data_IF_486752430046
#
_entry.id   IF_486752430046
#
_cell.length_a   1.000
_cell.length_b   1.000
_cell.length_c   1.000
_cell.angle_alpha   90.00
_cell.angle_beta   90.00
_cell.angle_gamma   90.00
#
_symmetry.space_group_name_H-M   'P 1'
#
loop_
_entity.id
_entity.type
_entity.pdbx_description
1 polymer ?
#
# COMPACT_ATOMS: atom_id res chain seq x y z
N UNK A 1 -1.77 30.02 9.16
CA UNK A 1 -1.75 29.15 7.59
C UNK A 1 -1.47 27.86 7.84
N UNK A 2 -2.56 26.67 6.99
CA UNK A 2 -2.84 25.56 7.91
C UNK A 2 -2.21 24.68 7.49
N UNK A 3 -1.62 23.90 8.73
CA UNK A 3 -1.11 22.91 8.80
C UNK A 3 -1.93 21.77 8.79
N UNK A 4 -2.94 21.70 8.00
CA UNK A 4 -4.03 20.72 7.18
C UNK A 4 -4.04 20.85 5.27
N UNK A 5 -2.93 21.50 5.00
CA UNK A 5 -2.87 21.63 3.31
C UNK A 5 -2.05 19.98 2.78
N UNK A 6 -1.37 19.75 4.14
CA UNK A 6 -0.28 18.57 3.76
C UNK A 6 -0.80 16.78 3.99
N UNK A 7 -0.85 15.80 2.82
CA UNK A 7 -1.61 14.89 2.45
C UNK A 7 -0.83 14.19 4.23
N UNK A 8 0.16 13.97 5.08
CA UNK A 8 0.28 13.61 5.76
C UNK A 8 -0.30 13.93 7.05
N UNK A 9 -0.82 14.93 7.32
CA UNK A 9 -1.42 15.96 8.16
C UNK A 9 -2.99 15.82 8.63
N UNK A 10 -3.67 15.12 7.41
CA UNK A 10 -4.56 15.17 7.18
C UNK A 10 -5.73 13.92 8.24
N UNK A 11 -4.73 12.93 8.34
CA UNK A 11 -5.25 11.44 8.83
C UNK A 11 -4.33 11.38 10.56
N UNK A 12 -3.91 12.11 10.77
CA UNK A 12 -2.97 12.10 12.36
C UNK A 12 -3.92 12.94 13.17
N UNK A 13 -4.95 11.80 14.01
CA UNK A 13 -5.24 12.67 15.37
C UNK A 13 -4.66 13.37 16.31
N UNK A 14 -4.28 14.54 16.18
CA UNK A 14 -3.27 15.85 16.94
C UNK A 14 -3.99 16.11 18.24
N UNK A 15 -3.35 16.31 19.77
CA UNK A 15 -3.96 16.22 20.88
C UNK A 15 -3.34 17.59 20.91
N UNK A 16 -3.72 18.53 21.32
CA UNK A 16 -3.16 19.84 22.02
C UNK A 16 -3.35 20.52 23.50
N UNK A 17 -2.16 19.61 24.46
CA UNK A 17 -1.95 20.35 25.78
C UNK A 17 -1.69 21.88 26.02
N UNK A 18 -2.86 22.55 26.62
CA UNK A 18 -2.96 24.00 26.42
C UNK A 18 -1.54 23.92 27.35
N UNK A 19 -0.94 25.64 26.97
CA UNK A 19 -0.29 26.43 27.69
C UNK A 19 -0.83 27.52 27.71
N UNK A 20 -0.67 28.48 28.48
CA UNK A 20 -1.29 29.84 28.48
C UNK A 20 -2.69 30.56 27.73
N UNK A 21 -3.98 30.51 28.89
CA UNK A 21 -4.88 30.56 27.88
C UNK A 21 -5.36 31.84 26.97
N UNK A 22 -4.57 32.80 26.64
CA UNK A 22 -4.78 33.70 25.60
C UNK A 22 -4.58 32.96 24.09
N UNK A 23 -3.50 32.13 23.86
CA UNK A 23 -3.20 31.35 22.60
C UNK A 23 -4.18 29.78 22.26
N UNK A 24 -4.86 29.59 23.11
CA UNK A 24 -6.27 28.54 22.91
C UNK A 24 -7.03 28.90 22.55
N UNK A 25 -7.67 30.30 22.19
CA UNK A 25 -8.32 30.78 21.44
C UNK A 25 -8.34 30.82 20.09
N UNK A 26 -6.95 31.14 19.50
CA UNK A 26 -6.70 31.21 18.31
C UNK A 26 -6.40 30.15 17.90
N UNK A 27 -6.18 29.32 18.25
CA UNK A 27 -5.68 27.90 17.86
C UNK A 27 -7.18 27.03 17.47
N UNK A 28 -8.01 27.31 18.39
CA UNK A 28 -9.57 26.69 18.25
C UNK A 28 -10.46 27.38 16.75
N UNK A 29 -9.88 28.04 16.95
CA UNK A 29 -10.38 28.79 15.56
C UNK A 29 -10.03 28.73 14.48
N UNK A 30 -8.84 27.98 14.14
CA UNK A 30 -8.31 27.62 13.29
C UNK A 30 -8.28 25.75 13.04
N UNK A 31 -8.67 25.18 13.85
CA UNK A 31 -8.48 23.60 14.10
C UNK A 31 -9.75 23.12 14.99
N UNK A 32 -11.24 23.21 14.67
CA UNK A 32 -12.50 22.86 15.36
C UNK A 32 -12.32 21.18 15.89
N UNK A 33 -11.54 20.46 15.07
CA UNK A 33 -11.49 19.27 15.26
C UNK A 33 -10.44 18.48 16.71
N UNK A 34 -9.90 19.31 16.91
CA UNK A 34 -8.65 19.06 17.61
C UNK A 34 -9.70 18.72 19.58
N UNK A 35 -9.40 17.82 20.50
CA UNK A 35 -9.48 17.71 21.49
C UNK A 35 -8.78 18.13 22.45
N UNK A 36 -9.12 19.32 22.82
CA UNK A 36 -8.41 20.53 24.25
C UNK A 36 -8.69 19.58 25.27
N UNK A 37 -7.29 19.78 26.16
CA UNK A 37 -7.42 18.87 27.61
C UNK A 37 -6.78 19.64 28.60
N UNK A 38 -7.05 20.05 29.99
CA UNK A 38 -6.57 20.79 30.71
C UNK A 38 -5.50 19.56 31.44
N UNK A 39 -4.60 20.15 32.52
CA UNK A 39 -3.80 18.85 32.78
C UNK A 39 -3.81 17.64 33.89
N UNK A 40 -5.12 17.73 34.46
CA UNK A 40 -5.05 16.86 35.57
C UNK A 40 -6.75 15.76 34.68
N UNK A 41 -6.12 14.54 34.87
CA UNK A 41 -6.57 13.83 34.15
C UNK A 41 -6.36 12.68 32.86
N UNK A 42 -4.69 13.48 32.33
CA UNK A 42 -4.25 13.07 31.02
C UNK A 42 -4.02 10.91 30.66
N UNK A 43 -3.62 10.88 31.87
CA UNK A 43 -3.25 9.53 31.56
C UNK A 43 -4.63 8.76 31.23
N UNK A 44 -5.39 8.67 31.99
CA UNK A 44 -6.71 7.88 31.89
C UNK A 44 -7.63 8.06 30.55
N UNK A 45 -7.62 9.42 29.87
CA UNK A 45 -7.90 10.00 28.66
C UNK A 45 -7.11 9.48 27.43
N UNK A 46 -6.19 9.42 28.03
CA UNK A 46 -4.63 8.45 27.03
C UNK A 46 -4.90 7.37 26.55
N UNK A 47 -5.13 6.08 27.60
CA UNK A 47 -5.66 5.05 27.66
C UNK A 47 -6.86 4.72 26.96
N UNK A 48 -7.88 5.40 27.08
CA UNK A 48 -9.07 5.13 26.35
C UNK A 48 -9.14 5.91 24.89
N UNK A 49 -8.46 7.03 24.64
CA UNK A 49 -8.30 7.24 23.63
C UNK A 49 -7.10 6.34 22.59
N UNK A 50 -6.32 5.86 23.29
CA UNK A 50 -5.53 4.77 22.80
C UNK A 50 -6.70 3.46 22.06
N UNK A 51 -7.66 2.65 23.49
CA UNK A 51 -8.19 2.17 23.26
C UNK A 51 -9.17 2.14 21.58
N UNK A 52 -9.67 3.85 21.78
CA UNK A 52 -10.67 4.26 20.99
C UNK A 52 -10.43 4.01 19.11
N UNK A 53 -8.87 4.33 19.57
CA UNK A 53 -8.13 4.40 17.97
C UNK A 53 -7.81 3.03 17.68
N UNK A 54 -7.02 2.24 18.34
CA UNK A 54 -6.98 0.83 18.04
C UNK A 54 -8.31 0.68 17.74
N UNK A 55 -9.68 0.53 18.11
CA UNK A 55 -10.90 -0.26 17.73
C UNK A 55 -11.04 0.52 16.71
N UNK A 56 -11.25 1.94 16.56
CA UNK A 56 -11.69 2.26 15.26
C UNK A 56 -10.12 2.20 14.15
N UNK A 57 -9.40 1.70 14.28
CA UNK A 57 -8.04 1.34 13.51
C UNK A 57 -8.77 0.03 12.75
N UNK A 58 -9.16 -0.90 14.05
CA UNK A 58 -9.47 -2.47 13.56
C UNK A 58 -10.83 -2.59 12.46
N UNK A 59 -11.92 -1.45 12.37
CA UNK A 59 -13.05 -1.25 11.92
C UNK A 59 -12.79 -0.32 11.03
N UNK A 60 -11.68 0.69 10.52
CA UNK A 60 -11.85 1.50 9.34
C UNK A 60 -11.46 -0.01 8.17
N UNK A 61 -12.06 0.29 7.10
CA UNK A 61 -12.22 -0.63 5.94
C UNK A 61 -10.66 -0.04 4.99
N UNK A 62 -9.73 -0.42 5.04
CA UNK A 62 -8.62 -0.34 4.07
C UNK A 62 -8.80 -0.18 2.88
N UNK A 63 -9.74 -0.35 2.70
CA UNK A 63 -10.39 -0.16 1.18
C UNK A 63 -10.94 1.01 0.29
N UNK A 64 -11.57 2.31 1.22
CA UNK A 64 -12.09 3.03 0.37
C UNK A 64 -11.50 4.03 -0.12
N UNK A 65 -10.36 4.73 0.29
CA UNK A 65 -9.30 5.49 -0.13
C UNK A 65 -8.84 5.60 -1.50
N UNK A 66 -9.55 4.61 -3.09
CA UNK A 66 -8.98 4.57 -3.58
C UNK A 66 -10.60 4.08 -4.89
N UNK A 67 -11.25 4.32 -4.34
CA UNK A 67 -12.76 4.34 -5.31
C UNK A 67 -12.48 4.85 -6.46
N UNK A 68 -12.15 4.52 -7.76
CA UNK A 68 -12.16 5.77 -8.93
C UNK A 68 -10.32 5.38 -9.71
N UNK A 69 -9.45 5.36 -8.95
CA UNK A 69 -8.01 5.45 -9.72
C UNK A 69 -8.01 4.31 -10.26
N UNK A 70 -7.22 4.62 -11.38
CA UNK A 70 -7.19 3.21 -12.25
C UNK A 70 -6.34 2.24 -12.04
N UNK A 71 -6.51 1.10 -11.88
CA UNK A 71 -5.75 0.15 -11.88
C UNK A 71 -4.34 0.26 -12.33
N UNK A 72 -4.37 0.54 -13.77
CA UNK A 72 -2.76 0.82 -14.54
C UNK A 72 -2.10 2.08 -13.63
N UNK A 73 -2.73 3.40 -13.26
CA UNK A 73 -2.33 4.00 -12.48
C UNK A 73 -1.45 4.03 -10.86
N UNK A 74 -2.27 2.82 -10.39
CA UNK A 74 -2.32 2.62 -8.97
C UNK A 74 -1.04 1.51 -8.80
N UNK A 75 -0.70 0.89 -9.96
CA UNK A 75 0.51 0.22 -10.49
C UNK A 75 1.77 1.20 -11.15
N UNK A 76 1.36 1.68 -11.11
CA UNK A 76 2.41 3.02 -11.19
C UNK A 76 3.12 2.62 -13.10
N UNK A 77 2.05 2.46 -13.93
CA UNK A 77 2.33 2.24 -15.79
C UNK A 77 2.68 3.30 -16.33
N UNK A 78 3.16 4.07 -17.00
CA UNK A 78 3.46 5.01 -17.98
C UNK A 78 3.02 4.40 -19.11
N UNK A 79 2.79 6.01 -20.16
CA UNK A 79 3.00 5.55 -21.72
C UNK A 79 4.38 4.87 -21.65
N UNK A 80 4.20 3.90 -22.92
CA UNK A 80 5.08 3.44 -24.00
C UNK A 80 5.97 2.45 -22.53
N UNK A 81 5.08 2.09 -21.90
CA UNK A 81 5.73 1.28 -20.44
C UNK A 81 5.33 -0.76 -21.64
N UNK A 82 6.43 -1.62 -21.22
CA UNK A 82 5.92 -2.93 -21.58
C UNK A 82 6.22 -3.79 -20.47
N UNK A 83 4.75 -3.94 -20.10
CA UNK A 83 4.45 -4.52 -18.52
C UNK A 83 4.62 -6.38 -19.12
N UNK A 84 5.52 -7.16 -18.28
CA UNK A 84 5.49 -8.65 -17.90
C UNK A 84 4.60 -8.86 -17.07
N UNK A 85 3.72 -10.40 -17.67
CA UNK A 85 2.58 -10.54 -16.92
C UNK A 85 2.95 -11.40 -16.15
N UNK A 86 3.17 -12.56 -15.10
CA UNK A 86 4.10 -13.84 -14.73
C UNK A 86 2.90 -14.61 -13.88
N UNK A 87 2.59 -15.36 -14.34
CA UNK A 87 1.56 -16.51 -13.68
C UNK A 87 0.08 -15.83 -13.85
N UNK A 88 0.16 -14.85 -14.59
CA UNK A 88 -1.59 -14.07 -14.35
C UNK A 88 -2.89 -14.91 -14.81
N UNK A 89 -3.71 -14.90 -14.34
CA UNK A 89 -5.05 -15.46 -13.98
C UNK A 89 -5.64 -15.42 -15.92
N UNK A 90 -5.98 -15.77 -15.99
CA UNK A 90 -6.81 -16.00 -17.45
C UNK A 90 -8.21 -14.53 -16.91
N UNK A 91 -7.97 -14.03 -17.71
CA UNK A 91 -9.53 -12.56 -17.68
C UNK A 91 -8.21 -11.25 -17.00
N UNK A 92 -7.15 -11.35 -16.41
CA UNK A 92 -6.23 -10.25 -15.67
C UNK A 92 -6.18 -9.17 -17.01
N UNK A 93 -6.45 -9.74 -18.43
CA UNK A 93 -5.42 -8.31 -19.10
C UNK A 93 -6.76 -7.40 -18.85
N UNK A 94 -8.22 -8.04 -19.01
CA UNK A 94 -9.24 -7.14 -19.02
C UNK A 94 -9.83 -6.18 -17.31
N UNK A 95 -9.02 -6.90 -16.74
CA UNK A 95 -9.00 -6.05 -15.16
C UNK A 95 -8.00 -4.95 -15.14
N UNK A 96 -7.20 -4.49 -16.04
CA UNK A 96 -6.18 -3.98 -16.39
C UNK A 96 -7.03 -2.83 -16.86
N UNK A 97 -8.14 -3.04 -17.61
CA UNK A 97 -9.00 -1.94 -18.20
C UNK A 97 -8.25 -1.06 -18.92
N UNK A 98 -8.55 0.30 -19.06
CA UNK A 98 -7.88 1.13 -19.98
C UNK A 98 -6.44 1.02 -19.68
N UNK A 99 -5.61 1.02 -20.85
CA UNK A 99 -3.68 0.85 -20.23
C UNK A 99 -3.54 2.58 -20.88
N UNK A 100 -2.93 3.22 -20.44
CA UNK A 100 -1.85 4.51 -21.09
C UNK A 100 -1.22 4.35 -22.31
N UNK A 101 -1.03 5.38 -23.26
CA UNK A 101 -1.21 5.29 -24.56
C UNK A 101 0.20 4.26 -24.59
N UNK A 102 0.49 3.70 -25.73
CA UNK A 102 1.63 2.46 -26.13
C UNK A 102 2.01 1.55 -24.88
N UNK A 103 1.06 1.60 -23.84
CA UNK A 103 1.19 0.64 -22.82
C UNK A 103 1.12 -1.21 -23.68
N UNK A 104 2.08 -1.82 -23.72
CA UNK A 104 2.11 -3.23 -24.04
C UNK A 104 2.24 -4.47 -23.19
N UNK A 105 1.39 -5.24 -22.97
CA UNK A 105 1.23 -6.05 -21.69
C UNK A 105 1.63 -7.34 -23.11
N UNK A 106 3.04 -8.40 -21.80
CA UNK A 106 3.48 -9.57 -22.24
C UNK A 106 3.56 -10.89 -20.95
N UNK A 107 3.33 -12.27 -21.87
CA UNK A 107 2.77 -12.93 -20.88
C UNK A 107 4.32 -13.84 -20.55
N UNK A 108 4.63 -14.01 -19.25
CA UNK A 108 5.70 -14.77 -19.01
C UNK A 108 6.59 -14.01 -18.50
N UNK A 109 8.23 -14.20 -17.93
CA UNK A 109 9.48 -13.48 -17.87
C UNK A 109 10.64 -12.71 -18.73
N UNK A 110 9.97 -11.75 -19.11
CA UNK A 110 11.13 -10.53 -20.17
C UNK A 110 11.98 -10.27 -19.73
N UNK A 111 13.49 -9.71 -20.48
CA UNK A 111 14.57 -9.20 -20.11
C UNK A 111 14.30 -7.71 -20.30
N UNK A 112 13.66 -7.18 -21.21
CA UNK A 112 12.77 -5.72 -21.61
C UNK A 112 12.25 -5.56 -21.16
N UNK A 113 11.30 -5.26 -19.88
CA UNK A 113 10.34 -4.90 -19.87
C UNK A 113 10.56 -3.53 -18.50
N UNK A 114 9.54 -2.49 -18.70
CA UNK A 114 9.53 -1.40 -17.71
C UNK A 114 8.95 -1.80 -16.35
N UNK A 115 7.64 -2.81 -15.95
CA UNK A 115 7.17 -3.22 -15.20
C UNK A 115 7.05 -4.64 -14.84
N UNK A 116 7.52 -5.53 -13.77
CA UNK A 116 7.02 -6.86 -14.24
C UNK A 116 5.75 -7.06 -12.85
N UNK A 117 4.36 -7.80 -13.21
CA UNK A 117 3.43 -8.17 -12.72
C UNK A 117 3.46 -9.82 -11.95
N UNK A 118 4.07 -10.39 -10.84
CA UNK A 118 4.04 -11.79 -10.73
C UNK A 118 3.28 -12.03 -9.86
N UNK A 119 2.38 -13.12 -10.36
CA UNK A 119 1.26 -13.51 -9.77
C UNK A 119 1.63 -15.17 -8.90
N UNK A 120 2.03 -14.95 -7.93
CA UNK A 120 2.79 -15.63 -6.66
C UNK A 120 1.27 -16.60 -6.20
N UNK A 121 1.05 -18.05 -6.12
CA UNK A 121 0.26 -18.84 -5.70
C UNK A 121 0.26 -19.54 -4.19
N UNK A 122 1.41 -19.28 -4.03
CA UNK A 122 1.97 -20.16 -2.80
C UNK A 122 3.49 -19.83 -2.41
N UNK A 123 3.43 -19.83 -0.97
CA UNK A 123 4.44 -20.22 -0.55
C UNK A 123 6.01 -20.37 -0.99
N UNK A 124 5.64 -21.75 -1.46
CA UNK A 124 6.48 -22.89 -2.23
C UNK A 124 7.30 -22.11 -3.46
N UNK A 125 5.67 -21.57 -4.75
CA UNK A 125 6.12 -20.80 -5.76
C UNK A 125 6.96 -19.65 -5.37
N UNK A 126 6.75 -19.05 -4.25
CA UNK A 126 7.35 -17.21 -4.03
C UNK A 126 9.38 -18.14 -3.68
N UNK A 127 9.42 -19.27 -2.95
CA UNK A 127 10.62 -19.15 -2.23
C UNK A 127 11.53 -20.20 -3.41
N UNK A 128 10.99 -20.91 -4.27
CA UNK A 128 11.32 -21.28 -5.61
C UNK A 128 11.89 -19.97 -7.03
N UNK A 129 10.92 -19.30 -6.86
CA UNK A 129 11.10 -18.59 -7.88
C UNK A 129 11.68 -16.81 -7.53
N UNK A 130 11.88 -16.48 -5.94
CA UNK A 130 12.12 -15.16 -5.91
C UNK A 130 13.46 -14.98 -6.53
N UNK A 131 14.65 -16.10 -6.29
CA UNK A 131 15.84 -15.48 -6.86
C UNK A 131 16.02 -15.29 -8.45
N UNK A 132 14.78 -15.71 -9.27
CA UNK A 132 15.06 -15.59 -10.51
C UNK A 132 14.33 -14.26 -10.79
N UNK A 133 13.39 -14.11 -10.47
CA UNK A 133 12.39 -13.08 -9.91
C UNK A 133 13.32 -11.43 -9.54
N UNK A 134 13.86 -11.79 -8.58
CA UNK A 134 14.75 -10.47 -7.99
C UNK A 134 15.16 -9.43 -9.05
N UNK A 135 16.17 -9.92 -9.72
CA UNK A 135 16.84 -9.07 -11.11
C UNK A 135 15.70 -8.30 -11.27
N UNK A 136 14.94 -8.27 -11.54
CA UNK A 136 13.66 -7.73 -12.32
C UNK A 136 13.32 -6.45 -11.85
N UNK A 137 13.29 -6.44 -9.99
CA UNK A 137 13.05 -5.22 -9.09
C UNK A 137 13.90 -3.95 -9.80
N UNK A 138 15.39 -4.40 -10.01
CA UNK A 138 16.19 -3.53 -10.05
C UNK A 138 15.92 -2.85 -11.18
N UNK A 139 15.51 -3.14 -12.55
CA UNK A 139 15.56 -2.83 -13.85
C UNK A 139 13.80 -2.33 -13.90
N UNK A 140 12.80 -2.85 -13.52
CA UNK A 140 11.45 -2.63 -13.91
C UNK A 140 10.93 -2.40 -12.86
N UNK A 141 11.11 -2.06 -11.20
CA UNK A 141 10.70 -2.77 -10.55
C UNK A 141 9.70 -3.76 -10.39
N UNK A 142 9.15 -4.46 -9.52
CA UNK A 142 8.77 -6.03 -9.28
C UNK A 142 7.61 -6.12 -8.47
N UNK A 143 6.70 -6.04 -8.95
CA UNK A 143 4.96 -6.50 -8.12
C UNK A 143 5.40 -8.20 -8.02
N UNK A 144 5.00 -8.09 -6.78
CA UNK A 144 4.71 -9.68 -5.91
C UNK A 144 3.51 -9.63 -5.50
N UNK A 145 2.22 -10.48 -6.36
CA UNK A 145 0.56 -10.42 -6.27
C UNK A 145 0.42 -11.71 -5.69
N UNK A 146 -0.40 -11.75 -4.17
CA UNK A 146 -0.85 -13.10 -4.09
C UNK A 146 -2.32 -12.54 -3.58
N UNK A 147 -2.98 -13.64 -3.98
CA UNK A 147 -4.77 -14.36 -3.66
C UNK A 147 -4.46 -13.61 -1.74
N UNK A 148 -5.93 -12.75 -2.22
CA UNK A 148 -6.63 -12.78 -0.88
C UNK A 148 -6.77 -14.09 -0.28
N UNK A 149 -6.91 -13.28 1.31
CA UNK A 149 -7.22 -14.39 1.96
C UNK A 149 -8.99 -14.56 1.77
N UNK A 150 -9.63 -13.82 1.59
CA UNK A 150 -11.13 -13.98 1.62
C UNK A 150 -11.54 -14.03 -0.54
N UNK A 151 -10.51 -14.37 -1.23
CA UNK A 151 -10.70 -14.88 -2.22
C UNK A 151 -10.71 -16.45 -2.32
N UNK A 152 -11.64 -16.87 -3.65
CA UNK A 152 -11.88 -17.95 -3.94
C UNK A 152 -10.94 -19.18 -3.69
N UNK A 153 -9.92 -18.29 -3.82
CA UNK A 153 -8.38 -19.21 -4.43
C UNK A 153 -7.51 -19.63 -3.41
N UNK A 154 -7.19 -20.60 -3.02
CA UNK A 154 -6.30 -21.18 -1.56
C UNK A 154 -4.62 -20.78 -2.44
N UNK A 155 -4.63 -19.85 -1.17
CA UNK A 155 -3.18 -19.75 -0.61
C UNK A 155 -3.08 -19.85 0.59
N UNK A 156 -1.38 -20.56 0.76
CA UNK A 156 -0.55 -20.20 1.96
C UNK A 156 0.40 -18.64 2.27
N UNK A 157 0.02 -17.87 1.15
CA UNK A 157 0.69 -16.30 1.04
C UNK A 157 -0.63 -15.36 1.59
N UNK A 158 0.39 -14.65 2.64
CA UNK A 158 -0.44 -13.44 2.73
C UNK A 158 1.20 -12.51 2.58
N UNK A 159 0.28 -10.61 2.98
CA UNK A 159 1.14 -10.01 3.13
C UNK A 159 2.54 -9.68 3.63
N UNK A 160 2.64 -10.55 5.14
CA UNK A 160 3.28 -10.37 5.48
C UNK A 160 4.90 -11.42 5.54
N UNK A 161 4.48 -12.58 5.13
CA UNK A 161 4.97 -13.57 4.08
C UNK A 161 6.27 -12.83 3.26
N UNK A 162 5.13 -11.90 2.16
CA UNK A 162 5.82 -11.48 0.64
C UNK A 162 6.65 -10.86 1.19
N UNK A 163 6.61 -9.59 2.25
CA UNK A 163 7.12 -8.80 2.58
C UNK A 163 8.61 -9.33 2.82
N UNK A 164 8.19 -10.05 3.90
CA UNK A 164 9.32 -11.20 4.47
C UNK A 164 10.36 -11.70 3.84
N UNK A 165 10.05 -12.59 2.43
CA UNK A 165 10.75 -12.84 1.74
C UNK A 165 11.51 -11.96 1.04
N UNK A 166 10.79 -11.04 0.52
CA UNK A 166 11.30 -9.64 -0.31
C UNK A 166 12.57 -9.17 0.41
N UNK A 167 12.35 -8.31 1.40
CA UNK A 167 13.68 -8.27 2.68
C UNK A 167 14.55 -8.88 2.56
N UNK A 168 14.36 -10.24 2.85
CA UNK A 168 15.60 -11.55 3.16
C UNK A 168 16.09 -11.53 1.56
N UNK A 169 15.56 -11.27 0.64
CA UNK A 169 16.56 -11.39 -0.55
C UNK A 169 16.42 -9.92 -0.63
N UNK A 170 17.00 -8.85 0.03
CA UNK A 170 17.64 -7.57 -0.53
C UNK A 170 16.71 -6.80 -1.26
N UNK A 171 15.51 -6.59 -0.96
CA UNK A 171 14.40 -5.66 -1.76
C UNK A 171 13.84 -4.62 -0.67
N UNK A 172 13.27 -4.22 -1.14
CA UNK A 172 12.80 -2.70 -0.53
C UNK A 172 11.63 -2.47 -0.82
N UNK A 173 10.01 -3.01 -0.14
CA UNK A 173 8.98 -2.21 -0.62
C UNK A 173 8.45 -1.15 -0.22
N UNK A 174 7.75 -0.47 -0.92
CA UNK A 174 7.59 0.95 -0.90
C UNK A 174 6.23 1.30 -1.72
N UNK A 175 5.56 0.32 -1.91
CA UNK A 175 4.02 0.59 -2.06
C UNK A 175 3.25 -1.12 -2.43
N UNK A 176 2.12 -0.81 -1.97
CA UNK A 176 1.11 -1.99 -1.78
C UNK A 176 -0.19 -1.13 -2.29
N UNK A 177 -1.10 -2.23 -3.11
CA UNK A 177 -2.24 -2.28 -3.31
C UNK A 177 -3.23 -3.46 -3.42
N UNK A 178 -4.45 -3.44 -3.30
CA UNK A 178 -5.69 -4.39 -3.30
C UNK A 178 -5.58 -4.26 -5.06
N UNK A 179 -5.08 -5.30 -6.15
CA UNK A 179 -5.46 -5.39 -7.52
C UNK A 179 -7.40 -5.48 -7.99
N UNK A 180 -7.68 -6.18 -7.16
CA UNK A 180 -9.33 -6.47 -7.66
C UNK A 180 -9.75 -7.35 -6.57
N UNK A 181 -10.87 -8.31 -6.57
CA UNK A 181 -11.44 -8.97 -5.21
C UNK A 181 -10.81 -9.88 -4.86
N UNK A 182 -9.73 -10.13 -5.85
CA UNK A 182 -8.98 -12.08 -5.48
C UNK A 182 -7.66 -12.00 -5.10
N UNK A 183 -6.78 -10.40 -5.46
CA UNK A 183 -5.44 -10.22 -5.61
C UNK A 183 -5.07 -8.73 -4.61
N UNK A 184 -4.25 -8.95 -4.13
CA UNK A 184 -3.18 -7.73 -3.69
C UNK A 184 -2.17 -7.92 -4.20
N UNK A 185 -0.89 -6.83 -3.92
CA UNK A 185 -0.05 -6.83 -4.54
C UNK A 185 1.13 -5.64 -3.98
N UNK A 186 2.50 -5.99 -3.81
CA UNK A 186 3.26 -5.67 -3.02
C UNK A 186 4.24 -5.01 -3.95
N UNK A 187 4.86 -4.09 -3.86
CA UNK A 187 5.91 -3.34 -5.01
C UNK A 187 7.28 -3.27 -4.68
N UNK A 188 8.26 -4.16 -5.10
CA UNK A 188 9.82 -4.10 -4.54
C UNK A 188 10.73 -3.29 -5.69
N UNK A 189 11.43 -3.00 -4.96
CA UNK A 189 12.87 -2.00 -5.73
C UNK A 189 14.30 -2.97 -5.03
N UNK A 190 15.39 -3.31 -5.91
CA UNK A 190 16.66 -3.62 -4.99
C UNK A 190 17.00 -2.52 -3.96
N UNK A 191 17.77 -2.76 -2.78
CA UNK A 191 18.20 -2.03 -1.99
C UNK A 191 19.43 -1.10 -2.33
N UNK A 192 19.23 0.33 -2.72
CA UNK A 192 20.36 1.15 -3.19
C UNK A 192 21.24 0.93 -2.30
N UNK A 193 22.66 0.78 -2.69
CA UNK A 193 24.05 -0.06 -1.84
C UNK A 193 24.33 1.97 -1.17
#
# INVERSE_FOLDING_TARGET
MALRSYKSTRITSSILVDGEPEKGERVKAQIPDATYTNCDGTVERLEDLVRQTAQKARQAPLGESYAGVPLAKKLGIRPGYTVSLVGAPEGFRETMGELPENVVLRDGVRTQSDLTLWFAKSRRELEERLQHMRPLSKKAGLWILWPKQTSKLQTDLGQPLVREAGLAAGMVDFKICSIDKNWSGLRFTLREK
#
